data_IF_125835394107
#
_entry.id   IF_125835394107
#
_cell.length_a   1.000
_cell.length_b   1.000
_cell.length_c   1.000
_cell.angle_alpha   90.00
_cell.angle_beta   90.00
_cell.angle_gamma   90.00
#
_symmetry.space_group_name_H-M   'P 1'
#
loop_
_entity.id
_entity.type
_entity.pdbx_description
1 polymer ?
#
# COMPACT_ATOMS: atom_id res chain seq x y z
N UNK A 1 2.14 -18.17 5.20
CA UNK A 1 3.51 -17.72 5.01
C UNK A 1 3.94 -17.33 5.73
N UNK A 2 5.14 -17.46 5.61
CA UNK A 2 6.42 -16.25 5.74
C UNK A 2 6.64 -14.77 5.42
N UNK A 3 5.21 -14.30 5.50
CA UNK A 3 5.61 -12.95 5.38
C UNK A 3 6.01 -12.19 6.77
N UNK A 4 5.74 -12.84 7.70
CA UNK A 4 6.41 -12.00 9.00
C UNK A 4 8.17 -12.17 8.97
N UNK A 5 8.56 -13.18 8.33
CA UNK A 5 9.55 -13.32 8.39
C UNK A 5 10.55 -12.44 7.70
N UNK A 6 10.11 -12.44 6.11
CA UNK A 6 10.48 -11.16 5.42
C UNK A 6 10.40 -9.95 5.81
N UNK A 7 9.12 -9.41 6.50
CA UNK A 7 8.97 -8.38 6.78
C UNK A 7 9.91 -7.79 7.39
N UNK A 8 10.37 -9.01 9.12
CA UNK A 8 11.41 -8.28 9.90
C UNK A 8 12.80 -8.09 9.15
N UNK A 9 12.86 -9.03 8.01
CA UNK A 9 14.31 -9.03 7.34
C UNK A 9 14.17 -7.47 6.66
N UNK A 10 13.23 -7.29 5.94
CA UNK A 10 13.09 -5.97 5.02
C UNK A 10 13.09 -4.80 6.42
N UNK A 11 12.52 -4.68 7.15
CA UNK A 11 12.53 -3.62 8.47
C UNK A 11 14.14 -3.77 8.58
N UNK A 12 14.81 -4.83 8.72
CA UNK A 12 16.00 -4.32 9.07
C UNK A 12 17.01 -3.80 8.23
N UNK A 13 16.77 -4.01 6.51
CA UNK A 13 16.97 -3.40 5.59
C UNK A 13 16.76 -2.52 5.64
N UNK A 14 15.82 -1.87 5.73
CA UNK A 14 15.28 -0.43 5.94
C UNK A 14 16.17 0.44 6.88
N UNK A 15 15.95 -0.10 8.51
CA UNK A 15 16.47 0.41 9.21
C UNK A 15 18.25 1.07 8.87
N UNK A 16 18.67 -0.47 8.08
CA UNK A 16 20.00 -0.01 8.08
C UNK A 16 20.68 0.65 6.76
N UNK A 17 19.36 0.96 5.92
CA UNK A 17 19.78 1.59 4.34
C UNK A 17 19.00 2.40 4.54
N UNK A 18 18.43 3.23 5.05
CA UNK A 18 17.35 4.10 4.77
C UNK A 18 17.05 5.14 3.38
N UNK A 19 18.49 5.50 2.88
CA UNK A 19 18.08 6.23 1.77
C UNK A 19 19.32 5.85 0.92
N UNK A 20 18.69 6.10 -1.01
CA UNK A 20 19.39 5.84 -1.96
C UNK A 20 18.80 4.66 -2.86
N UNK A 21 18.91 4.29 -3.53
CA UNK A 21 18.15 3.43 -4.73
C UNK A 21 17.84 2.01 -3.93
N UNK A 22 18.99 1.67 -2.83
CA UNK A 22 18.30 0.40 -2.41
C UNK A 22 17.62 0.44 -1.58
N UNK A 23 17.45 1.73 -1.19
CA UNK A 23 16.37 1.89 0.07
C UNK A 23 14.71 1.76 -0.69
N UNK A 24 14.85 2.45 -1.62
CA UNK A 24 13.30 2.54 -2.61
C UNK A 24 13.28 1.33 -2.68
N UNK A 25 14.18 0.21 -3.41
CA UNK A 25 13.74 -1.64 -3.59
C UNK A 25 13.37 -2.00 -2.40
N UNK A 26 14.20 -1.73 -0.90
CA UNK A 26 13.74 -2.37 0.44
C UNK A 26 11.88 -2.01 0.75
N UNK A 27 11.68 -0.66 0.47
CA UNK A 27 10.31 0.11 0.53
C UNK A 27 9.15 -0.55 -0.40
N UNK A 28 9.90 -1.04 -1.80
CA UNK A 28 8.64 -1.21 -2.37
C UNK A 28 8.28 -2.79 -1.82
N UNK A 29 8.96 -3.87 -1.66
CA UNK A 29 9.31 -4.83 -1.03
C UNK A 29 8.48 -5.36 0.00
N UNK A 30 8.56 -4.18 0.84
CA UNK A 30 8.52 -4.20 2.33
C UNK A 30 6.69 -3.30 2.37
N UNK A 31 6.47 -2.82 0.90
CA UNK A 31 4.46 -2.19 0.37
C UNK A 31 3.99 -3.85 0.42
N UNK A 32 4.63 -4.25 -0.53
CA UNK A 32 3.76 -5.78 -0.85
C UNK A 32 3.80 -7.01 0.33
N UNK A 33 4.72 -6.77 0.87
CA UNK A 33 4.62 -7.70 2.22
C UNK A 33 3.98 -7.42 3.14
N UNK A 34 4.05 -6.02 3.51
CA UNK A 34 3.07 -5.67 4.39
C UNK A 34 1.48 -5.88 3.94
N UNK A 35 1.19 -5.81 2.89
CA UNK A 35 -0.10 -5.96 2.05
C UNK A 35 -0.63 -7.29 1.96
N UNK A 36 0.32 -8.58 1.68
CA UNK A 36 0.44 -9.61 1.65
C UNK A 36 0.19 -10.47 3.30
N UNK A 37 0.51 -9.85 3.76
CA UNK A 37 0.53 -10.04 5.54
C UNK A 37 -0.91 -9.33 6.12
N UNK A 38 -1.27 -8.59 5.65
CA UNK A 38 -2.72 -8.00 6.05
C UNK A 38 -2.08 -7.05 7.01
N UNK A 39 -1.23 -6.73 6.91
CA UNK A 39 -0.52 -5.21 7.78
C UNK A 39 -1.24 -3.99 7.25
N UNK A 40 -2.21 -3.81 6.81
CA UNK A 40 -2.69 -2.92 6.06
C UNK A 40 -2.48 -1.17 6.32
N UNK A 41 -2.12 -1.14 7.48
CA UNK A 41 -2.00 0.38 7.83
C UNK A 41 -0.08 0.55 7.59
N UNK A 42 0.77 -0.55 8.22
CA UNK A 42 1.41 -0.19 7.80
C UNK A 42 2.06 -0.41 6.10
N UNK A 43 1.61 -0.69 5.09
CA UNK A 43 1.66 -1.24 4.07
C UNK A 43 1.09 0.53 3.38
N UNK A 44 0.17 1.05 4.13
CA UNK A 44 -0.25 1.96 3.84
C UNK A 44 0.69 3.67 4.52
N UNK A 45 1.46 3.87 5.51
CA UNK A 45 2.62 4.14 5.98
C UNK A 45 3.45 4.34 5.54
N UNK A 46 4.01 2.89 4.77
CA UNK A 46 4.86 2.75 3.77
C UNK A 46 4.93 3.40 2.63
N UNK A 47 3.71 2.99 1.91
CA UNK A 47 3.07 3.84 0.23
C UNK A 47 3.45 5.32 0.54
N UNK A 48 3.04 5.93 1.55
CA UNK A 48 3.13 7.34 1.62
C UNK A 48 4.61 7.73 1.84
N UNK A 49 5.22 7.14 2.51
CA UNK A 49 6.70 7.78 2.83
C UNK A 49 7.73 7.24 1.36
N UNK A 50 6.86 6.79 0.51
CA UNK A 50 7.65 6.44 -0.67
C UNK A 50 7.87 7.64 -1.14
N UNK A 51 6.07 7.60 -1.33
CA UNK A 51 5.67 8.73 -2.40
C UNK A 51 5.90 10.27 -2.15
N UNK A 52 6.11 10.25 -0.79
CA UNK A 52 6.66 11.52 -0.30
C UNK A 52 8.03 11.52 -0.75
N UNK A 53 8.60 10.97 -0.71
CA UNK A 53 10.33 10.95 -0.53
C UNK A 53 11.01 10.69 -2.76
N UNK A 54 10.09 9.95 -3.00
CA UNK A 54 9.99 9.85 -4.42
C UNK A 54 9.32 9.89 -5.26
N UNK A 55 8.43 10.88 -5.51
CA UNK A 55 7.59 10.92 -6.44
C UNK A 55 7.24 11.32 -7.33
N UNK A 56 9.04 10.83 -8.44
CA UNK A 56 8.85 10.69 -9.73
C UNK A 56 9.67 9.70 -9.94
N UNK A 57 9.97 8.73 -9.13
CA UNK A 57 10.24 7.24 -9.09
C UNK A 57 9.20 6.50 -10.59
N UNK A 58 10.16 6.10 -11.31
CA UNK A 58 9.88 4.90 -12.22
C UNK A 58 8.58 3.85 -11.96
N UNK A 59 8.71 3.34 -10.44
CA UNK A 59 7.85 2.70 -10.04
C UNK A 59 6.48 3.04 -9.32
N UNK A 60 6.28 4.94 -9.31
CA UNK A 60 5.24 5.16 -8.62
C UNK A 60 4.37 4.69 -9.07
N UNK A 61 3.86 4.32 -10.08
CA UNK A 61 2.26 3.92 -10.91
C UNK A 61 2.54 2.58 -10.10
N UNK A 62 3.25 1.68 -9.73
CA UNK A 62 3.13 0.56 -9.18
C UNK A 62 2.46 0.97 -7.70
N UNK A 63 2.76 1.64 -7.27
CA UNK A 63 3.11 2.53 -5.85
C UNK A 63 1.35 2.62 -5.41
N UNK A 64 1.08 3.24 -6.97
CA UNK A 64 -0.17 3.70 -6.84
C UNK A 64 -1.46 2.72 -6.75
N UNK A 65 -1.03 1.59 -7.38
CA UNK A 65 -1.60 0.73 -7.55
C UNK A 65 -1.38 -0.21 -6.72
N UNK A 66 -0.49 -0.43 -5.74
CA UNK A 66 -0.65 -0.44 -4.55
C UNK A 66 -1.61 0.21 -3.39
N UNK A 67 -1.50 1.10 -3.99
CA UNK A 67 -2.18 2.31 -2.87
C UNK A 67 -3.89 2.03 -2.86
N UNK A 68 -4.28 1.92 -4.04
CA UNK A 68 -5.57 1.47 -4.08
C UNK A 68 -5.59 0.27 -3.41
N UNK A 69 -5.10 -1.10 -4.01
CA UNK A 69 -5.49 -2.15 -3.39
C UNK A 69 -5.18 -2.11 -1.78
N UNK A 70 -4.73 -1.13 -0.64
CA UNK A 70 -4.49 -1.43 0.62
C UNK A 70 -5.11 -0.31 0.69
N UNK A 71 -6.49 0.68 0.13
CA UNK A 71 -7.31 1.39 0.55
C UNK A 71 -8.40 0.47 0.25
N UNK A 72 -8.66 -0.11 -0.56
CA UNK A 72 -9.54 -1.62 -0.93
C UNK A 72 -9.74 -2.41 0.49
N UNK A 73 -8.73 -2.92 0.63
CA UNK A 73 -8.44 -3.69 1.80
C UNK A 73 -9.03 -3.18 3.07
N UNK A 74 -8.87 -2.16 3.53
CA UNK A 74 -8.52 -1.94 4.34
C UNK A 74 -10.46 -1.58 4.80
N UNK A 75 -10.97 -1.10 3.71
CA UNK A 75 -12.36 -0.92 3.84
C UNK A 75 -13.31 -2.30 3.72
N UNK A 76 -12.48 -2.93 3.34
CA UNK A 76 -13.26 -4.66 3.70
C UNK A 76 -12.97 -5.12 5.31
N UNK A 77 -11.76 -4.52 5.49
CA UNK A 77 -11.56 -4.96 6.86
C UNK A 77 -12.34 -4.32 8.07
N UNK A 78 -12.67 -3.38 7.52
CA UNK A 78 -13.42 -2.38 8.29
C UNK A 78 -15.10 -2.77 8.40
N UNK A 79 -15.71 -3.26 7.14
CA UNK A 79 -16.65 -3.38 6.75
C UNK A 79 -16.77 -5.47 7.73
N UNK A 80 -15.72 -5.85 7.71
CA UNK A 80 -15.59 -7.14 8.35
C UNK A 80 -15.34 -7.16 10.14
N UNK A 81 -15.31 -5.73 10.64
CA UNK A 81 -15.05 -5.48 12.11
C UNK A 81 -16.48 -4.74 12.40
N UNK A 82 -17.22 -4.50 11.21
CA UNK A 82 -18.32 -4.07 12.12
C UNK A 82 -19.36 -5.32 11.45
N UNK A 83 -19.10 -6.38 11.13
CA UNK A 83 -19.86 -7.46 10.27
C UNK A 83 -20.75 -7.87 11.53
N UNK A 84 -22.26 -7.99 10.77
CA UNK A 84 -23.05 -8.34 11.56
C UNK A 84 -23.68 -7.06 12.71
N UNK A 85 -23.45 -6.34 12.35
CA UNK A 85 -23.62 -4.93 13.10
C UNK A 85 -24.39 -3.98 12.04
N UNK A 86 -24.28 -3.63 10.84
CA UNK A 86 -24.64 -2.77 9.73
C UNK A 86 -23.72 -2.71 9.14
N UNK A 87 -23.78 -2.58 7.93
CA UNK A 87 -23.32 -2.39 6.79
C UNK A 87 -23.77 -1.45 5.88
N UNK A 88 -24.68 -0.81 5.94
CA UNK A 88 -24.73 0.52 5.27
C UNK A 88 -24.02 1.64 6.03
N UNK A 89 -23.63 1.50 7.49
CA UNK A 89 -22.47 2.19 7.98
C UNK A 89 -21.29 2.10 7.55
N UNK A 90 -20.91 1.49 6.37
CA UNK A 90 -19.52 1.24 5.91
C UNK A 90 -18.93 2.89 5.25
N UNK A 91 -17.43 3.04 6.02
CA UNK A 91 -16.65 4.59 5.87
C UNK A 91 -16.72 4.05 3.89
N UNK A 92 -17.67 5.18 3.50
CA UNK A 92 -17.13 4.82 1.61
C UNK A 92 -15.65 5.77 1.81
N UNK A 93 -15.09 6.00 2.36
CA UNK A 93 -13.76 7.01 2.15
C UNK A 93 -12.38 6.24 1.55
N UNK A 94 -12.53 5.31 1.99
CA UNK A 94 -11.71 4.19 1.95
C UNK A 94 -11.84 3.56 0.28
N UNK A 95 -13.21 3.13 -0.01
CA UNK A 95 -13.35 3.15 -1.26
C UNK A 95 -13.50 4.34 -2.24
N UNK A 96 -13.41 4.97 -1.65
CA UNK A 96 -13.37 6.68 -2.97
C UNK A 96 -12.33 6.73 -2.87
N UNK A 97 -11.39 6.74 -1.98
CA UNK A 97 -9.97 6.42 -1.90
C UNK A 97 -9.46 5.73 -3.17
N UNK A 98 -9.54 4.34 -3.12
CA UNK A 98 -9.19 3.83 -4.14
C UNK A 98 -9.70 3.83 -5.31
N UNK A 99 -10.79 4.29 -5.55
CA UNK A 99 -11.49 4.34 -6.94
C UNK A 99 -10.69 5.52 -7.69
N UNK A 100 -10.18 6.19 -6.65
CA UNK A 100 -9.67 8.02 -7.06
C UNK A 100 -8.15 7.79 -7.91
N UNK A 101 -7.62 6.58 -7.20
CA UNK A 101 -6.08 6.06 -7.22
C UNK A 101 -5.94 5.20 -8.26
N UNK A 102 -6.97 4.14 -8.26
CA UNK A 102 -7.12 3.56 -9.61
C UNK A 102 -7.34 4.63 -11.29
N UNK A 103 -7.89 5.73 -10.67
CA UNK A 103 -8.53 6.24 -12.14
C UNK A 103 -7.24 7.22 -12.49
N UNK A 104 -6.16 7.54 -11.65
CA UNK A 104 -5.69 8.36 -11.86
C UNK A 104 -4.58 7.32 -12.58
N UNK A 105 -4.32 6.21 -11.69
CA UNK A 105 -3.11 5.05 -12.71
C UNK A 105 -4.00 4.66 -13.73
N UNK A 106 -5.16 4.42 -14.34
CA UNK A 106 -5.71 4.33 -15.53
C UNK A 106 -5.37 5.61 -16.75
N UNK A 107 -5.67 6.95 -16.40
CA UNK A 107 -5.46 8.29 -16.59
C UNK A 107 -4.03 8.59 -17.12
N UNK A 108 -3.33 8.10 -15.76
CA UNK A 108 -2.22 8.80 -16.16
C UNK A 108 -1.35 7.87 -16.46
N UNK A 109 -1.17 6.86 -16.23
CA UNK A 109 -0.50 5.13 -16.79
C UNK A 109 -1.07 4.62 -17.73
N UNK A 110 -1.69 4.95 -18.93
CA UNK A 110 -2.38 4.09 -19.31
C UNK A 110 -1.45 2.82 -19.73
N UNK A 111 -0.04 2.64 -19.98
CA UNK A 111 0.23 1.16 -20.29
C UNK A 111 1.04 0.77 -19.36
N UNK A 112 -0.03 1.18 -18.07
CA UNK A 112 1.24 0.80 -16.67
C UNK A 112 0.38 -0.66 -16.02
N UNK A 113 0.88 -2.00 -15.96
CA UNK A 113 0.59 -3.01 -15.24
C UNK A 113 1.01 -3.37 -13.51
#
# INVERSE_FOLDING_TARGET
GNWKQAITQLEALDNRYPFGPYSQQVQLDLIYAYYKNADLPLAQATIDRFMRLNPTHPNIDYVMYMRGLTNMALDDSALQGFFGVDRSDRDPQHARDAFNDFSKLVRGYPNSQ
#
